data_IF_458475944364
#
_entry.id   IF_458475944364
#
_cell.length_a   1.000
_cell.length_b   1.000
_cell.length_c   1.000
_cell.angle_alpha   90.00
_cell.angle_beta   90.00
_cell.angle_gamma   90.00
#
_symmetry.space_group_name_H-M   'P 1'
#
loop_
_entity.id
_entity.type
_entity.pdbx_description
1 polymer ?
#
# COMPACT_ATOMS: atom_id res chain seq x y z
N UNK A 1 72.51 6.23 6.62
CA UNK A 1 71.32 5.84 7.10
C UNK A 1 70.31 6.08 7.59
N UNK A 2 69.45 5.16 7.71
CA UNK A 2 67.31 5.30 7.41
C UNK A 2 67.08 5.86 8.80
N UNK A 3 66.36 7.35 8.72
CA UNK A 3 66.10 7.92 9.97
C UNK A 3 64.38 7.30 9.76
N UNK A 4 64.73 6.27 11.28
CA UNK A 4 62.84 5.59 11.83
C UNK A 4 62.44 6.65 12.71
N UNK A 5 61.43 7.63 12.14
CA UNK A 5 60.79 8.55 13.33
C UNK A 5 59.81 7.77 13.53
N UNK A 6 59.66 7.34 15.20
CA UNK A 6 58.98 6.84 15.31
C UNK A 6 57.78 7.42 15.54
N UNK A 7 56.26 6.64 15.89
CA UNK A 7 54.93 7.26 15.61
C UNK A 7 55.30 7.78 17.58
N UNK A 8 54.36 8.77 17.91
CA UNK A 8 54.36 9.36 19.02
C UNK A 8 53.21 9.37 19.51
N UNK A 9 53.47 9.00 20.46
CA UNK A 9 51.81 8.66 21.38
C UNK A 9 50.38 9.66 20.89
N UNK A 10 50.88 10.40 21.39
CA UNK A 10 49.81 11.88 20.71
C UNK A 10 49.28 11.59 19.51
N UNK A 11 49.91 11.56 18.76
CA UNK A 11 49.95 11.15 17.01
C UNK A 11 48.52 9.81 17.17
N UNK A 12 49.29 9.07 17.13
CA UNK A 12 48.31 7.64 17.70
C UNK A 12 46.87 8.02 18.46
N UNK A 13 46.73 8.79 19.05
CA UNK A 13 45.61 9.08 19.91
C UNK A 13 45.06 10.18 19.32
N UNK A 14 45.25 10.97 18.80
CA UNK A 14 44.90 11.94 17.57
C UNK A 14 44.10 11.16 16.52
N UNK A 15 44.77 9.98 16.07
CA UNK A 15 44.91 9.10 14.78
C UNK A 15 43.40 8.36 15.06
N UNK A 16 43.16 7.84 16.25
CA UNK A 16 42.40 7.10 16.80
C UNK A 16 41.06 7.83 17.44
N UNK A 17 41.03 9.28 17.53
CA UNK A 17 40.03 9.92 18.00
C UNK A 17 39.30 10.45 16.35
N UNK A 18 40.35 10.60 15.51
CA UNK A 18 39.93 11.26 14.00
C UNK A 18 38.80 9.93 13.65
N UNK A 19 39.67 8.73 13.35
CA UNK A 19 38.93 7.33 13.12
C UNK A 19 37.74 6.67 13.95
N UNK A 20 37.37 7.26 14.93
CA UNK A 20 36.21 7.47 15.56
C UNK A 20 35.47 8.05 15.51
N UNK A 21 35.59 9.59 14.94
CA UNK A 21 34.65 10.59 14.76
C UNK A 21 33.90 10.41 13.24
N UNK A 22 34.86 9.88 12.31
CA UNK A 22 34.73 9.66 10.85
C UNK A 22 33.73 8.15 11.07
N UNK A 23 34.32 7.40 11.63
CA UNK A 23 33.72 5.78 12.06
C UNK A 23 31.72 5.71 12.14
N UNK A 24 32.05 6.98 13.14
CA UNK A 24 30.59 7.22 13.86
C UNK A 24 29.81 7.86 13.11
N UNK A 25 30.46 8.80 12.73
CA UNK A 25 29.54 9.88 10.64
C UNK A 25 29.17 8.49 10.33
N UNK A 26 30.12 7.55 9.41
CA UNK A 26 29.61 6.70 8.12
C UNK A 26 28.44 5.81 8.34
N UNK A 27 28.65 5.51 9.91
CA UNK A 27 27.56 4.17 10.44
C UNK A 27 26.55 5.05 11.00
N UNK A 28 26.25 6.45 11.14
CA UNK A 28 24.95 7.25 11.52
C UNK A 28 24.41 7.56 9.61
N UNK A 29 25.22 8.04 8.94
CA UNK A 29 24.83 7.73 7.39
C UNK A 29 24.18 6.46 7.17
N UNK A 30 24.63 4.94 6.94
CA UNK A 30 24.91 4.07 6.64
C UNK A 30 22.94 3.48 7.43
N UNK A 31 23.23 3.82 8.97
CA UNK A 31 21.90 3.40 9.56
C UNK A 31 20.20 4.27 9.25
N UNK A 32 20.67 5.42 8.82
CA UNK A 32 19.53 6.23 8.15
C UNK A 32 19.40 5.54 6.99
N UNK A 33 20.22 5.22 6.07
CA UNK A 33 20.26 4.53 4.96
C UNK A 33 19.51 3.40 4.50
N UNK A 34 19.77 2.53 5.50
CA UNK A 34 18.65 1.24 5.90
C UNK A 34 17.48 1.28 6.44
N UNK A 35 17.12 1.79 7.16
CA UNK A 35 16.23 2.76 7.75
C UNK A 35 14.98 2.96 6.51
N UNK A 36 15.80 4.10 5.91
CA UNK A 36 15.04 5.05 4.63
C UNK A 36 14.43 3.54 3.68
N UNK A 37 15.50 3.22 3.31
CA UNK A 37 15.62 2.05 2.32
C UNK A 37 13.95 0.79 3.28
N UNK A 38 13.93 0.49 4.08
CA UNK A 38 13.06 -0.40 4.57
C UNK A 38 11.86 0.10 4.68
N UNK A 39 11.40 1.37 5.01
CA UNK A 39 10.56 2.45 4.88
C UNK A 39 9.76 2.84 3.52
N UNK A 40 10.75 2.67 2.72
CA UNK A 40 10.30 2.68 1.29
C UNK A 40 9.70 1.29 0.54
N UNK A 41 10.40 0.50 0.95
CA UNK A 41 10.09 -1.19 0.62
C UNK A 41 8.67 -1.40 1.40
N UNK A 42 8.77 -0.83 2.47
CA UNK A 42 7.34 -1.87 2.92
C UNK A 42 5.97 -0.53 2.66
N UNK A 43 6.41 0.66 2.16
CA UNK A 43 5.65 1.17 1.49
C UNK A 43 4.90 1.09 0.51
N UNK A 44 6.11 0.58 -0.76
CA UNK A 44 5.79 0.20 -1.96
C UNK A 44 4.96 -1.21 -2.18
N UNK A 45 5.09 -1.97 -1.05
CA UNK A 45 4.16 -3.19 -0.78
C UNK A 45 2.96 -2.76 -0.65
N UNK A 46 2.63 -2.04 0.46
CA UNK A 46 1.51 -1.84 0.63
C UNK A 46 0.21 -1.06 -0.33
N UNK A 47 1.27 -0.47 -1.23
CA UNK A 47 0.58 0.74 -2.38
C UNK A 47 0.29 -0.66 -3.33
N UNK A 48 1.29 -1.79 -3.32
CA UNK A 48 0.89 -2.69 -4.38
C UNK A 48 -0.04 -3.44 -4.04
N UNK A 49 -0.58 -4.00 -2.80
CA UNK A 49 -1.02 -4.72 -2.19
C UNK A 49 -2.90 -3.78 -2.71
N UNK A 50 -2.83 -2.82 -2.10
CA UNK A 50 -3.85 -1.79 -2.37
C UNK A 50 -4.50 -1.51 -3.97
N UNK A 51 -3.92 -1.32 -4.81
CA UNK A 51 -3.65 -1.94 -6.13
C UNK A 51 -4.05 -2.93 -7.00
N UNK A 52 -3.52 -3.71 -5.89
CA UNK A 52 -4.48 -5.20 -6.28
C UNK A 52 -5.71 -5.22 -5.82
N UNK A 53 -6.21 -4.77 -4.90
CA UNK A 53 -7.36 -4.54 -4.40
C UNK A 53 -8.14 -4.33 -4.87
N UNK A 54 -8.06 -2.64 -5.44
CA UNK A 54 -8.92 -2.18 -6.19
C UNK A 54 -8.98 -2.96 -7.50
N UNK A 55 -7.98 -3.37 -8.08
CA UNK A 55 -7.83 -4.00 -9.27
C UNK A 55 -8.63 -5.06 -9.38
N UNK A 56 -9.26 -6.08 -8.18
CA UNK A 56 -10.16 -6.90 -8.16
C UNK A 56 -11.41 -6.15 -7.65
N UNK A 57 -11.94 -5.27 -7.28
CA UNK A 57 -12.75 -4.60 -7.35
C UNK A 57 -13.62 -3.74 -8.58
N UNK A 58 -12.46 -3.50 -9.67
CA UNK A 58 -12.66 -2.81 -10.60
C UNK A 58 -13.00 -3.81 -11.80
N UNK A 59 -12.62 -5.53 -11.22
CA UNK A 59 -12.70 -6.60 -12.89
C UNK A 59 -13.96 -6.72 -12.30
N UNK A 60 -14.63 -6.98 -10.75
CA UNK A 60 -15.75 -7.53 -10.51
C UNK A 60 -16.91 -6.08 -11.27
N UNK A 61 -16.42 -5.01 -11.09
CA UNK A 61 -17.30 -3.66 -11.21
C UNK A 61 -17.52 -4.06 -12.93
N UNK A 62 -16.61 -4.26 -13.64
CA UNK A 62 -16.92 -4.71 -15.01
C UNK A 62 -17.86 -5.99 -15.62
N UNK A 63 -17.18 -6.56 -14.63
CA UNK A 63 -17.97 -8.02 -15.25
C UNK A 63 -19.27 -8.45 -14.41
N UNK A 64 -19.74 -7.52 -13.30
CA UNK A 64 -20.96 -8.38 -12.54
C UNK A 64 -21.83 -7.04 -13.65
N UNK A 65 -23.74 -7.50 -12.81
CA UNK A 65 -24.74 -6.45 -13.05
C UNK A 65 -25.04 -5.66 -12.09
N UNK A 66 -24.50 -6.47 -10.49
CA UNK A 66 -24.51 -5.81 -9.67
C UNK A 66 -23.43 -7.22 -8.30
N UNK A 67 -23.33 -6.30 -7.46
CA UNK A 67 -22.28 -7.33 -6.64
C UNK A 67 -22.73 -6.30 -5.20
N UNK A 68 -22.50 -7.29 -4.07
CA UNK A 68 -22.24 -6.60 -2.86
C UNK A 68 -21.30 -6.81 -2.25
N UNK A 69 -20.91 -5.67 -1.31
CA UNK A 69 -19.16 -6.01 -1.03
C UNK A 69 -19.86 -5.59 0.17
N UNK A 70 -18.92 -6.48 1.13
CA UNK A 70 -19.41 -6.87 2.77
C UNK A 70 -18.15 -7.07 3.46
N UNK A 71 -17.86 -5.90 4.58
CA UNK A 71 -16.48 -6.07 5.70
C UNK A 71 -16.86 -7.36 6.49
N UNK A 72 -16.02 -8.40 6.05
CA UNK A 72 -15.81 -9.73 7.30
C UNK A 72 -15.42 -9.02 8.26
N UNK A 73 -14.16 -8.53 7.78
CA UNK A 73 -13.03 -8.36 9.41
C UNK A 73 -12.10 -7.04 8.85
N UNK A 74 -11.13 -6.80 9.68
CA UNK A 74 -10.17 -5.99 9.82
C UNK A 74 -9.82 -5.75 8.35
N UNK A 75 -9.35 -7.12 7.87
CA UNK A 75 -8.13 -7.15 6.73
C UNK A 75 -8.73 -8.32 5.75
N UNK A 76 -10.72 -8.63 5.87
CA UNK A 76 -11.04 -9.38 4.31
C UNK A 76 -12.27 -8.66 4.41
N UNK A 77 -12.77 -8.88 2.81
CA UNK A 77 -14.22 -8.12 2.16
C UNK A 77 -14.32 -9.58 1.71
N UNK A 78 -15.81 -9.69 1.86
CA UNK A 78 -16.80 -10.75 0.80
C UNK A 78 -17.49 -9.56 -0.13
N UNK A 79 -17.23 -10.61 -1.39
CA UNK A 79 -17.59 -9.56 -2.81
C UNK A 79 -18.76 -10.81 -3.20
N UNK A 80 -19.66 -10.10 -3.27
CA UNK A 80 -20.91 -11.31 -4.13
C UNK A 80 -21.32 -10.99 -5.39
N UNK A 81 -21.36 -11.49 -6.48
CA UNK A 81 -21.61 -11.04 -7.50
C UNK A 81 -23.42 -11.32 -7.83
N UNK A 82 -23.70 -10.91 -8.61
CA UNK A 82 -25.29 -11.19 -9.09
C UNK A 82 -25.75 -12.56 -7.93
N UNK A 83 -25.41 -12.33 -6.77
CA UNK A 83 -25.72 -13.05 -5.51
C UNK A 83 -25.67 -14.25 -6.00
N UNK A 84 -24.43 -15.13 -6.46
CA UNK A 84 -24.64 -16.55 -6.32
C UNK A 84 -23.58 -16.55 -6.39
N UNK A 85 -22.56 -15.62 -6.86
CA UNK A 85 -20.95 -16.10 -7.09
C UNK A 85 -20.34 -15.19 -5.89
N UNK A 86 -19.70 -15.87 -4.89
CA UNK A 86 -19.37 -15.52 -3.79
C UNK A 86 -17.52 -15.26 -3.42
N UNK A 87 -16.80 -14.43 -3.96
CA UNK A 87 -14.97 -14.51 -3.15
C UNK A 87 -14.55 -13.42 -2.31
N UNK A 88 -13.85 -13.73 -1.70
CA UNK A 88 -13.18 -12.94 -0.32
C UNK A 88 -11.78 -12.77 -0.55
N UNK A 89 -11.51 -11.45 -0.62
CA UNK A 89 -10.73 -10.64 -0.83
C UNK A 89 -9.85 -10.33 0.22
N UNK A 90 -8.42 -10.91 0.74
CA UNK A 90 -7.86 -10.83 1.78
C UNK A 90 -6.81 -9.85 1.51
N UNK A 91 -6.56 -8.91 2.46
CA UNK A 91 -5.68 -7.75 2.59
C UNK A 91 -4.71 -7.85 3.52
N UNK A 92 -4.85 -8.79 3.94
CA UNK A 92 -3.19 -9.33 5.14
C UNK A 92 -2.12 -8.85 4.34
N UNK A 93 -0.73 -8.56 4.70
CA UNK A 93 -0.97 -8.32 6.19
C UNK A 93 -0.99 -6.56 6.74
N UNK A 94 -1.62 -6.05 5.99
CA UNK A 94 -2.41 -4.38 5.77
C UNK A 94 -3.79 -4.00 6.18
N UNK A 95 -4.41 -3.78 6.57
CA UNK A 95 -5.70 -3.56 6.94
C UNK A 95 -6.39 -2.23 5.77
N UNK A 96 -7.09 -3.15 5.26
CA UNK A 96 -8.03 -1.93 4.25
C UNK A 96 -9.24 -1.22 4.65
N UNK A 97 -9.09 -0.13 4.86
CA UNK A 97 -10.62 0.51 5.08
C UNK A 97 -11.29 1.32 3.47
N UNK A 98 -12.34 0.68 3.17
CA UNK A 98 -12.61 1.09 1.85
C UNK A 98 -13.86 2.46 2.36
N UNK A 99 -14.16 3.33 1.57
CA UNK A 99 -15.64 4.12 1.50
C UNK A 99 -15.23 4.07 -0.04
N UNK A 100 -17.01 3.66 -0.40
CA UNK A 100 -17.77 3.85 -1.44
C UNK A 100 -18.80 5.05 -0.87
N UNK A 101 -18.59 5.54 -2.39
CA UNK A 101 -19.94 6.98 -2.54
C UNK A 101 -19.12 8.05 -1.06
N UNK A 102 -18.48 8.38 -0.94
CA UNK A 102 -17.89 8.53 0.35
C UNK A 102 -18.57 7.77 1.74
N UNK A 103 -18.98 6.73 1.90
CA UNK A 103 -19.64 5.98 3.03
C UNK A 103 -18.53 5.44 3.39
N UNK A 104 -17.96 5.10 4.33
CA UNK A 104 -16.71 4.38 5.03
C UNK A 104 -17.91 2.86 5.31
N UNK A 105 -17.32 1.46 4.83
CA UNK A 105 -17.52 0.68 5.01
C UNK A 105 -16.97 -0.20 6.74
N UNK A 106 -18.02 -0.38 7.84
CA UNK A 106 -17.67 -0.84 8.90
C UNK A 106 -17.95 -2.44 8.58
N UNK A 107 -17.23 -3.26 9.93
CA UNK A 107 -17.22 -4.06 10.46
C UNK A 107 -18.65 -4.93 10.02
N UNK A 108 -18.87 -5.78 9.40
CA UNK A 108 -19.99 -6.25 9.30
C UNK A 108 -21.29 -5.66 8.57
N UNK A 109 -20.67 -4.41 8.11
CA UNK A 109 -22.07 -3.38 6.98
C UNK A 109 -21.32 -3.94 5.47
N UNK A 110 -22.42 -4.22 4.59
CA UNK A 110 -22.42 -4.52 3.51
C UNK A 110 -23.27 -3.48 2.64
N UNK A 111 -22.39 -3.08 1.13
CA UNK A 111 -22.93 -2.57 0.71
C UNK A 111 -23.42 -3.12 -1.31
N UNK A 112 -24.58 -2.87 -1.33
CA UNK A 112 -24.65 -3.37 -3.04
C UNK A 112 -24.59 -2.16 -3.72
N UNK A 113 -24.06 -2.57 -4.53
CA UNK A 113 -23.62 -1.72 -6.18
C UNK A 113 -24.51 -2.02 -7.43
N UNK A 114 -25.68 -1.24 -8.05
CA UNK A 114 -26.09 -1.88 -8.77
C UNK A 114 -25.74 -0.88 -10.40
N UNK A 115 -25.02 -1.76 -11.02
CA UNK A 115 -24.33 -0.81 -11.98
C UNK A 115 -25.30 -0.56 -12.97
N UNK A 116 -26.45 -1.33 -13.40
CA UNK A 116 -27.73 -0.34 -14.21
C UNK A 116 -27.99 0.46 -13.83
N UNK A 117 -28.12 1.23 -13.02
CA UNK A 117 -28.43 2.43 -12.30
C UNK A 117 -26.90 3.28 -11.93
N UNK A 118 -25.91 2.76 -11.31
CA UNK A 118 -24.74 3.68 -11.49
C UNK A 118 -23.25 3.24 -11.58
N UNK A 119 -23.16 3.42 -13.17
CA UNK A 119 -22.03 3.23 -14.36
C UNK A 119 -19.98 3.86 -13.48
N UNK A 120 -20.74 4.47 -12.49
CA UNK A 120 -19.10 4.94 -11.77
C UNK A 120 -19.75 5.27 -10.49
N UNK A 121 -18.62 4.63 -9.39
CA UNK A 121 -18.44 4.80 -8.34
C UNK A 121 -17.32 5.12 -7.61
N UNK A 122 -17.34 6.25 -6.84
CA UNK A 122 -16.22 7.06 -6.21
C UNK A 122 -15.68 5.95 -5.48
N UNK A 123 -14.36 5.80 -5.13
CA UNK A 123 -13.76 4.66 -3.89
C UNK A 123 -12.68 5.18 -3.72
N UNK A 124 -12.39 5.73 -2.36
CA UNK A 124 -11.53 5.46 -1.36
C UNK A 124 -10.92 4.43 -0.49
N UNK A 125 -9.75 4.16 -0.77
CA UNK A 125 -8.94 2.96 -0.06
C UNK A 125 -8.00 3.59 0.77
N UNK A 126 -7.69 3.37 2.71
CA UNK A 126 -7.24 3.93 3.24
C UNK A 126 -6.21 2.16 3.34
N UNK A 127 -5.23 2.49 3.20
CA UNK A 127 -4.06 1.51 3.94
C UNK A 127 -3.40 1.71 5.43
N UNK A 128 -3.58 1.05 6.38
CA UNK A 128 -3.89 1.34 7.85
C UNK A 128 -2.91 -0.45 7.88
N UNK A 129 -1.49 0.01 8.75
CA UNK A 129 -0.64 -1.04 9.25
C UNK A 129 -1.21 -1.51 10.38
N UNK A 130 -1.32 -3.15 10.33
CA UNK A 130 -1.40 -3.71 11.60
C UNK A 130 -0.76 -3.57 12.64
N UNK A 131 0.68 -3.70 12.63
CA UNK A 131 1.62 -4.06 13.07
C UNK A 131 3.32 -3.17 13.66
N UNK A 132 3.29 -2.49 12.72
CA UNK A 132 3.97 -1.06 12.01
C UNK A 132 3.37 0.22 12.64
N UNK A 133 3.98 0.59 13.48
CA UNK A 133 3.42 2.25 13.79
C UNK A 133 4.43 2.85 13.36
N UNK A 134 5.55 2.51 12.77
CA UNK A 134 6.69 3.45 11.99
C UNK A 134 5.60 3.92 10.70
N UNK A 135 4.87 2.91 10.03
CA UNK A 135 3.99 3.16 8.34
C UNK A 135 3.50 4.19 8.67
N UNK A 136 3.72 5.01 8.01
CA UNK A 136 2.32 6.27 8.05
C UNK A 136 1.24 5.69 7.05
N UNK A 137 0.15 5.60 7.38
CA UNK A 137 -1.16 5.39 6.75
C UNK A 137 -1.02 6.60 5.41
N UNK A 138 -2.00 5.94 4.32
CA UNK A 138 -2.10 6.65 3.09
C UNK A 138 -3.40 6.35 2.53
N UNK A 139 -3.98 7.02 1.56
CA UNK A 139 -5.12 6.93 0.89
C UNK A 139 -5.19 6.93 -0.66
N UNK A 140 -5.88 6.57 -1.27
CA UNK A 140 -5.86 6.76 -2.53
C UNK A 140 -7.45 6.53 -2.53
N UNK A 141 -7.80 7.82 -3.65
CA UNK A 141 -9.02 8.20 -3.94
C UNK A 141 -8.89 7.29 -5.71
N UNK A 142 -10.10 7.07 -6.41
CA UNK A 142 -10.03 6.85 -7.64
C UNK A 142 -11.56 6.71 -7.61
N UNK A 143 -12.10 5.90 -9.08
CA UNK A 143 -13.30 5.54 -9.45
C UNK A 143 -13.34 4.37 -9.75
N UNK A 144 -14.57 3.23 -9.59
CA UNK A 144 -14.83 2.20 -10.33
C UNK A 144 -15.92 2.11 -11.84
N UNK A 145 -15.18 2.32 -12.76
CA UNK A 145 -15.92 2.62 -14.11
C UNK A 145 -16.30 1.33 -14.70
N UNK A 146 -17.13 1.33 -15.19
CA UNK A 146 -17.92 0.16 -16.57
C UNK A 146 -17.29 1.28 -17.76
N UNK A 147 -16.53 0.65 -18.35
CA UNK A 147 -16.39 1.06 -19.96
C UNK A 147 -17.52 -0.30 -20.41
N UNK A 148 -18.95 0.68 -21.33
CA UNK A 148 -19.63 0.24 -22.23
C UNK A 148 -18.98 -0.40 -23.19
N UNK A 149 -18.98 -1.26 -23.88
CA UNK A 149 -18.45 -1.71 -25.21
C UNK A 149 -19.25 -0.85 -26.21
N UNK A 150 -18.76 0.55 -26.97
CA UNK A 150 -18.85 0.60 -28.14
C UNK A 150 -19.73 0.09 -29.03
N UNK A 151 -21.38 0.61 -28.64
CA UNK A 151 -21.84 -0.05 -30.01
C UNK A 151 -21.48 0.45 -31.00
N UNK A 152 -20.09 -0.09 -31.94
CA UNK A 152 -20.34 -0.25 -32.97
C UNK A 152 -21.39 -0.37 -33.95
N UNK A 153 -22.05 0.36 -34.24
CA UNK A 153 -23.49 0.46 -34.86
C UNK A 153 -22.59 1.28 -36.66
N UNK A 154 -22.37 0.12 -36.88
CA UNK A 154 -21.66 -0.65 -38.62
C UNK A 154 -23.19 -1.38 -39.08
N UNK A 155 -23.90 -0.91 -38.88
CA UNK A 155 -25.11 -0.58 -39.98
C UNK A 155 -24.58 -0.42 -41.23
N UNK A 156 -24.21 -1.23 -42.29
CA UNK A 156 -23.73 -0.86 -43.37
C UNK A 156 -23.47 -2.08 -44.31
#
# INVERSE_FOLDING_TARGET
>A
MKNQKGITLVELLAGLVLFFLVSTLIFSIATQAIENYRQTETRSIAQQEANLFINHLISVHRTADFYTLTRNDDSSYLVTRNGEDSFTISTTPYRIDVSLNHTALQQGESIQINLSTQQSVPLQVTVVPLNDQRFKTFSIDTQLYRISPNSDSRDE
#
